data_IF_608786010464
#
_entry.id   IF_608786010464
#
_cell.length_a   1.000
_cell.length_b   1.000
_cell.length_c   1.000
_cell.angle_alpha   90.00
_cell.angle_beta   90.00
_cell.angle_gamma   90.00
#
_symmetry.space_group_name_H-M   'P 1'
#
loop_
_entity.id
_entity.type
_entity.pdbx_description
1 polymer ?
#
# COMPACT_ATOMS: atom_id res chain seq x y z
N UNK A 1 12.61 8.68 -22.35
CA UNK A 1 11.17 8.83 -21.81
C UNK A 1 10.45 9.89 -22.40
N UNK A 2 8.90 9.71 -22.62
CA UNK A 2 7.97 10.45 -22.75
C UNK A 2 7.28 11.47 -21.91
N UNK A 3 6.68 12.52 -21.90
CA UNK A 3 5.91 13.67 -21.06
C UNK A 3 5.27 12.72 -20.28
N UNK A 4 4.67 11.45 -20.91
CA UNK A 4 3.68 10.89 -19.35
C UNK A 4 4.72 10.30 -18.29
N UNK A 5 5.25 9.32 -18.97
CA UNK A 5 6.43 8.35 -18.07
C UNK A 5 7.35 9.38 -17.16
N UNK A 6 7.90 10.92 -17.58
CA UNK A 6 8.20 12.34 -17.13
C UNK A 6 6.93 12.45 -15.78
N UNK A 7 6.14 12.95 -16.01
CA UNK A 7 4.89 13.90 -14.83
C UNK A 7 4.79 12.63 -13.93
N UNK A 8 4.75 11.00 -14.17
CA UNK A 8 4.90 10.03 -13.52
C UNK A 8 5.53 10.03 -11.97
N UNK A 9 7.23 10.10 -12.80
CA UNK A 9 8.24 10.02 -12.05
C UNK A 9 8.03 11.72 -11.17
N UNK A 10 7.89 12.78 -11.99
CA UNK A 10 7.60 13.88 -11.07
C UNK A 10 7.16 14.05 -9.97
N UNK A 11 5.78 13.30 -10.03
CA UNK A 11 4.55 13.17 -9.06
C UNK A 11 5.17 12.60 -7.67
N UNK A 12 5.47 11.09 -8.31
CA UNK A 12 6.36 10.09 -7.46
C UNK A 12 7.23 10.95 -6.71
N UNK A 13 8.10 11.75 -6.61
CA UNK A 13 8.98 12.55 -6.14
C UNK A 13 8.06 13.63 -5.53
N UNK A 14 7.31 13.97 -5.92
CA UNK A 14 6.22 15.18 -5.04
C UNK A 14 5.69 14.61 -4.02
N UNK A 15 5.45 13.78 -4.08
CA UNK A 15 4.40 12.99 -3.16
C UNK A 15 5.49 12.60 -1.60
N UNK A 16 6.40 11.71 -2.52
CA UNK A 16 7.56 11.19 -1.04
C UNK A 16 7.89 12.88 -0.51
N UNK A 17 8.30 13.79 -1.22
CA UNK A 17 8.46 14.83 -1.21
C UNK A 17 7.48 16.04 0.41
N UNK A 18 6.20 15.89 -0.23
CA UNK A 18 5.22 16.53 -0.03
C UNK A 18 3.88 16.18 0.39
N UNK A 19 3.56 15.20 0.44
CA UNK A 19 2.18 14.41 0.20
C UNK A 19 0.97 14.63 -0.71
N UNK A 20 0.01 13.69 -0.53
CA UNK A 20 -1.07 14.49 -1.54
C UNK A 20 -1.30 16.14 -0.75
N UNK A 21 -1.83 16.38 0.08
CA UNK A 21 -2.67 17.71 0.36
C UNK A 21 -1.69 18.68 -0.28
N UNK A 22 -0.32 18.74 -0.05
CA UNK A 22 0.44 19.96 -0.24
C UNK A 22 0.92 19.55 -1.51
N UNK A 23 0.95 18.73 -2.91
CA UNK A 23 1.37 18.41 -3.85
C UNK A 23 0.36 19.71 -4.93
N UNK A 24 1.06 20.48 -5.47
CA UNK A 24 0.44 21.21 -6.43
C UNK A 24 0.93 20.30 -8.16
N UNK A 25 -0.11 20.92 -9.18
CA UNK A 25 0.45 20.61 -10.37
C UNK A 25 1.88 21.33 -11.26
N UNK A 26 1.84 22.33 -10.51
CA UNK A 26 2.95 22.80 -10.79
C UNK A 26 4.10 22.66 -10.38
N UNK A 27 4.34 22.22 -8.88
CA UNK A 27 5.19 21.27 -8.62
C UNK A 27 5.65 19.79 -9.23
N UNK A 28 4.50 19.60 -9.72
CA UNK A 28 4.85 17.99 -10.37
C UNK A 28 5.12 18.82 -11.83
N UNK A 29 4.67 19.63 -12.79
CA UNK A 29 5.52 20.33 -14.19
C UNK A 29 7.09 20.59 -13.35
N UNK A 30 7.49 21.47 -12.42
CA UNK A 30 8.65 21.43 -12.53
C UNK A 30 9.12 20.58 -12.08
N UNK A 31 9.20 19.74 -11.19
CA UNK A 31 9.50 18.29 -11.09
C UNK A 31 10.16 17.46 -12.21
N UNK A 32 8.97 17.67 -13.24
CA UNK A 32 9.01 16.53 -14.27
C UNK A 32 9.14 17.17 -15.62
N UNK A 33 10.11 18.54 -15.77
CA UNK A 33 10.45 19.49 -16.99
C UNK A 33 9.38 19.68 -17.73
N UNK A 34 8.11 18.80 -17.36
CA UNK A 34 6.86 18.95 -18.41
C UNK A 34 5.87 20.21 -18.43
N UNK A 35 4.93 20.27 -19.00
CA UNK A 35 3.95 21.27 -18.85
C UNK A 35 2.79 21.04 -18.11
N UNK A 36 1.84 21.88 -17.79
CA UNK A 36 0.31 21.48 -17.36
C UNK A 36 -0.55 20.99 -18.43
N UNK A 37 -0.68 21.55 -19.63
CA UNK A 37 -1.29 20.53 -20.33
C UNK A 37 -0.94 18.84 -20.59
N UNK A 38 0.17 18.50 -20.35
CA UNK A 38 0.58 17.47 -20.49
C UNK A 38 -0.40 16.81 -19.30
N UNK A 39 -0.22 17.20 -17.93
CA UNK A 39 -1.32 16.39 -16.93
C UNK A 39 -2.63 16.29 -17.51
N UNK A 40 -3.79 17.00 -18.13
CA UNK A 40 -4.41 17.11 -18.40
C UNK A 40 -5.04 15.64 -19.68
N UNK A 41 -3.89 16.23 -21.03
CA UNK A 41 -3.66 15.26 -21.60
C UNK A 41 -3.50 13.52 -21.07
N UNK A 42 -2.58 13.71 -20.62
CA UNK A 42 -2.59 12.03 -20.32
C UNK A 42 -3.18 11.54 -18.97
N UNK A 43 -3.38 12.72 -18.22
CA UNK A 43 -4.02 11.62 -16.98
C UNK A 43 -5.28 12.60 -16.68
N UNK A 44 -5.97 13.37 -17.18
CA UNK A 44 -6.80 13.82 -16.71
C UNK A 44 -7.28 15.10 -16.07
N UNK A 45 -6.68 14.62 -14.75
CA UNK A 45 -6.22 15.58 -13.91
C UNK A 45 -5.08 15.42 -12.68
N UNK A 46 -4.70 16.19 -11.89
CA UNK A 46 -3.82 16.65 -10.36
C UNK A 46 -4.15 15.08 -9.95
N UNK A 47 -4.76 14.98 -9.47
CA UNK A 47 -5.36 14.38 -8.37
C UNK A 47 -5.71 12.53 -8.82
N UNK A 48 -5.50 12.29 -10.45
CA UNK A 48 -5.51 11.11 -10.98
C UNK A 48 -4.39 10.57 -10.98
N UNK A 49 -3.09 11.54 -11.77
CA UNK A 49 -1.94 11.32 -11.29
C UNK A 49 -1.50 10.85 -10.03
N UNK A 50 -1.39 11.99 -9.36
CA UNK A 50 -1.52 11.07 -7.86
C UNK A 50 -1.96 9.97 -6.98
N UNK A 51 -2.90 9.53 -7.79
CA UNK A 51 -3.21 8.81 -7.38
C UNK A 51 -2.94 7.55 -8.27
N UNK A 52 -2.37 7.84 -9.36
CA UNK A 52 -1.58 6.59 -10.55
C UNK A 52 -0.11 6.60 -9.60
N UNK A 53 0.63 7.79 -9.19
CA UNK A 53 1.94 7.71 -8.89
C UNK A 53 1.85 6.84 -7.54
N UNK A 54 1.02 6.78 -6.63
CA UNK A 54 0.73 6.33 -5.99
C UNK A 54 0.61 4.87 -5.83
N UNK A 55 0.06 4.43 -6.15
CA UNK A 55 -0.40 2.75 -6.69
C UNK A 55 0.82 2.36 -6.95
N UNK A 56 1.53 2.98 -8.46
CA UNK A 56 2.37 2.58 -8.88
C UNK A 56 3.80 2.08 -7.80
N UNK A 57 3.80 3.22 -6.73
CA UNK A 57 4.81 2.76 -5.75
C UNK A 57 4.73 2.04 -4.61
N UNK A 58 3.27 1.89 -4.35
CA UNK A 58 2.82 0.62 -3.43
C UNK A 58 2.92 -0.47 -4.06
N UNK A 59 3.02 -0.93 -5.50
CA UNK A 59 3.23 -1.79 -6.61
C UNK A 59 4.88 -2.48 -6.06
N UNK A 60 5.68 -1.22 -6.35
CA UNK A 60 6.92 -1.30 -6.32
C UNK A 60 7.58 -1.95 -4.88
N UNK A 61 7.09 -1.51 -4.02
CA UNK A 61 7.16 -2.20 -2.73
C UNK A 61 6.56 -3.63 -2.28
N UNK A 62 6.02 -3.70 -3.54
CA UNK A 62 5.02 -5.31 -2.75
C UNK A 62 6.39 -6.37 -3.58
N UNK A 63 7.33 -5.70 -4.20
CA UNK A 63 8.23 -6.36 -4.33
C UNK A 63 9.16 -6.80 -3.18
N UNK A 64 9.24 -5.79 -2.01
CA UNK A 64 10.09 -6.11 -1.18
C UNK A 64 9.22 -6.55 -0.14
N UNK A 65 7.88 -6.82 -0.02
CA UNK A 65 7.15 -8.37 0.87
C UNK A 65 7.66 -9.29 0.29
N UNK A 66 8.07 -9.92 -1.11
CA UNK A 66 8.87 -10.99 -1.73
C UNK A 66 10.25 -11.24 -0.81
N UNK A 67 10.78 -10.20 -0.57
CA UNK A 67 11.80 -10.45 0.27
C UNK A 67 12.76 -11.04 -1.07
N UNK A 68 13.94 -10.74 -0.94
CA UNK A 68 14.87 -10.89 -1.90
C UNK A 68 15.74 -12.96 -1.85
N UNK A 69 15.31 -13.69 -1.21
CA UNK A 69 15.47 -14.85 -0.82
C UNK A 69 13.91 -15.76 -0.83
N UNK A 70 13.03 -14.76 -1.30
CA UNK A 70 11.65 -15.50 -1.05
C UNK A 70 10.88 -15.59 0.78
N UNK A 71 9.77 -15.68 0.48
CA UNK A 71 8.66 -15.65 1.64
C UNK A 71 8.94 -17.34 2.15
N UNK A 72 9.57 -17.13 3.70
CA UNK A 72 9.74 -18.50 4.37
C UNK A 72 8.44 -18.28 4.98
N UNK A 73 8.09 -20.32 5.43
CA UNK A 73 6.73 -20.90 5.47
C UNK A 73 5.95 -21.18 4.60
N UNK A 74 5.23 -22.19 4.52
CA UNK A 74 4.11 -22.59 3.45
C UNK A 74 3.10 -21.56 3.26
N UNK A 75 2.58 -21.53 1.94
CA UNK A 75 1.34 -20.62 1.91
C UNK A 75 0.00 -20.84 2.24
N UNK A 76 -0.10 -19.74 3.37
CA UNK A 76 -1.22 -19.83 4.67
C UNK A 76 -0.77 -20.04 5.68
N UNK A 77 0.25 -20.57 6.10
CA UNK A 77 0.82 -20.96 7.14
C UNK A 77 0.91 -19.63 8.14
N UNK A 78 0.91 -20.05 9.49
CA UNK A 78 1.17 -18.77 10.10
C UNK A 78 3.05 -18.69 10.40
N UNK A 79 3.74 -19.57 9.79
CA UNK A 79 5.19 -19.12 9.93
C UNK A 79 4.74 -17.76 8.58
N UNK A 80 4.44 -18.23 7.17
CA UNK A 80 4.84 -17.33 6.37
C UNK A 80 4.10 -16.02 6.64
N UNK A 81 2.65 -16.09 7.63
CA UNK A 81 2.39 -14.66 8.12
C UNK A 81 2.93 -14.04 8.64
N UNK A 82 4.14 -14.39 9.72
CA UNK A 82 4.99 -13.18 10.42
C UNK A 82 6.08 -12.94 9.43
N UNK A 83 6.37 -13.89 8.69
CA UNK A 83 7.34 -13.46 7.99
C UNK A 83 6.97 -12.17 6.83
N UNK A 84 5.40 -12.66 6.57
CA UNK A 84 5.46 -10.83 5.40
C UNK A 84 5.23 -9.90 6.58
N UNK A 85 4.20 -10.13 7.51
CA UNK A 85 4.22 -8.86 8.08
C UNK A 85 5.93 -8.37 8.84
N UNK A 86 6.69 -9.01 9.13
CA UNK A 86 8.27 -8.54 9.07
C UNK A 86 8.39 -7.73 8.02
N UNK A 87 8.69 -8.10 6.89
CA UNK A 87 9.13 -7.53 6.01
C UNK A 87 8.46 -6.36 5.60
N UNK A 88 6.77 -6.40 5.63
CA UNK A 88 5.92 -4.82 5.42
C UNK A 88 6.56 -4.38 6.87
N UNK A 89 6.87 -4.37 8.16
CA UNK A 89 6.98 -3.90 9.09
C UNK A 89 8.43 -3.03 8.83
N UNK A 90 9.13 -3.68 8.49
CA UNK A 90 10.72 -3.47 7.83
C UNK A 90 10.94 -2.16 6.69
N UNK A 91 9.53 -1.80 5.60
CA UNK A 91 9.35 -1.08 4.73
C UNK A 91 8.69 0.24 5.77
N UNK A 92 8.16 -0.08 7.08
CA UNK A 92 7.36 0.92 7.40
C UNK A 92 8.57 1.89 8.57
N UNK A 93 9.84 1.58 8.67
CA UNK A 93 11.35 1.38 9.54
C UNK A 93 11.72 2.48 8.68
N UNK A 94 11.82 2.69 7.54
CA UNK A 94 12.70 3.04 6.41
C UNK A 94 12.11 4.93 6.58
N UNK A 95 13.69 5.79 6.56
CA UNK A 95 12.85 7.20 6.46
C UNK A 95 12.16 7.44 5.52
N UNK A 96 11.13 8.62 5.20
CA UNK A 96 10.57 8.81 4.30
C UNK A 96 9.44 7.94 3.84
N UNK A 97 9.27 6.43 4.53
CA UNK A 97 8.12 5.72 4.10
C UNK A 97 6.86 6.09 3.52
N UNK A 98 6.37 5.16 2.21
CA UNK A 98 5.24 5.72 1.72
C UNK A 98 4.25 5.25 2.51
N UNK A 99 4.24 4.41 3.27
CA UNK A 99 3.13 4.26 4.02
C UNK A 99 2.93 5.62 4.90
N UNK A 100 3.11 6.77 5.44
CA UNK A 100 2.64 7.53 5.72
C UNK A 100 1.65 8.25 5.01
N UNK A 101 2.10 8.13 3.77
CA UNK A 101 0.49 9.12 2.57
C UNK A 101 -0.43 8.41 2.93
N UNK A 102 -0.74 6.89 3.11
CA UNK A 102 -2.06 6.31 3.31
C UNK A 102 -2.88 6.98 4.65
N UNK A 103 -2.00 7.49 5.21
CA UNK A 103 -2.72 8.23 6.62
C UNK A 103 -3.13 9.25 6.27
N UNK A 104 -2.20 10.43 5.17
CA UNK A 104 -2.90 11.61 5.03
C UNK A 104 -4.34 11.01 4.07
N UNK A 105 -4.15 9.93 2.95
CA UNK A 105 -5.69 9.68 2.20
C UNK A 105 -6.71 9.16 3.50
N UNK A 106 -6.81 8.68 4.53
CA UNK A 106 -7.36 8.53 5.69
C UNK A 106 -7.81 9.67 6.30
N UNK A 107 -6.97 10.52 6.94
CA UNK A 107 -7.23 11.71 7.34
C UNK A 107 -7.86 12.91 7.08
N UNK A 108 -7.59 13.18 5.72
CA UNK A 108 -7.78 14.13 4.69
C UNK A 108 -8.74 13.21 3.56
N UNK A 109 -9.57 12.36 3.35
CA UNK A 109 -10.07 12.01 2.52
C UNK A 109 -11.34 12.62 1.99
N UNK A 110 -11.94 13.71 2.70
CA UNK A 110 -13.01 14.93 2.17
C UNK A 110 -12.14 16.00 1.69
N UNK A 111 -10.94 16.16 1.80
CA UNK A 111 -10.33 16.87 1.03
C UNK A 111 -9.24 16.83 0.12
N UNK A 112 -9.64 15.41 -0.57
CA UNK A 112 -9.03 14.37 -1.81
C UNK A 112 -10.23 13.43 -2.68
N UNK A 113 -11.53 13.81 -2.33
CA UNK A 113 -12.02 12.88 -3.14
C UNK A 113 -12.25 12.39 -4.64
N UNK A 114 -11.20 12.88 -5.29
CA UNK A 114 -11.35 12.30 -6.24
C UNK A 114 -9.91 11.50 -6.47
N UNK A 115 -8.96 11.66 -5.60
CA UNK A 115 -7.56 10.71 -5.31
C UNK A 115 -8.16 9.20 -4.21
N UNK A 116 -9.22 9.67 -3.15
CA UNK A 116 -9.86 8.58 -2.74
C UNK A 116 -10.63 7.67 -3.60
N UNK A 117 -11.43 7.69 -4.86
CA UNK A 117 -12.47 7.25 -5.10
C UNK A 117 -11.29 6.48 -6.18
N UNK A 118 -10.40 7.18 -7.21
CA UNK A 118 -9.25 6.09 -7.32
C UNK A 118 -8.69 5.57 -7.45
N UNK A 119 -8.11 5.22 -5.77
CA UNK A 119 -7.69 4.36 -4.70
C UNK A 119 -8.51 3.41 -4.11
N UNK A 120 -9.66 3.78 -4.05
CA UNK A 120 -10.51 2.85 -3.52
C UNK A 120 -11.04 1.94 -4.71
N UNK A 121 -10.79 2.46 -6.34
CA UNK A 121 -10.98 1.26 -7.13
C UNK A 121 -10.02 0.50 -7.42
N UNK A 122 -8.58 0.64 -6.65
CA UNK A 122 -7.27 0.01 -6.99
C UNK A 122 -7.37 -0.65 -5.42
N UNK A 123 -8.05 -0.68 -4.22
CA UNK A 123 -8.16 -1.55 -3.75
C UNK A 123 -8.49 -2.99 -3.39
N UNK A 124 -9.35 -3.26 -4.33
CA UNK A 124 -9.44 -4.47 -5.29
C UNK A 124 -8.55 -5.59 -5.67
N UNK A 125 -7.70 -4.41 -6.73
CA UNK A 125 -6.20 -5.40 -6.96
C UNK A 125 -5.32 -5.50 -5.56
N UNK A 126 -5.25 -4.51 -4.83
CA UNK A 126 -4.72 -4.71 -3.63
C UNK A 126 -4.97 -6.19 -2.56
N UNK A 127 -6.44 -6.08 -2.46
CA UNK A 127 -6.71 -7.11 -2.01
C UNK A 127 -6.19 -8.56 -2.34
N UNK A 128 -6.30 -8.69 -3.60
CA UNK A 128 -5.80 -9.56 -4.89
C UNK A 128 -4.07 -9.90 -4.44
N UNK A 129 -3.83 -9.25 -4.86
CA UNK A 129 -1.99 -8.88 -4.59
C UNK A 129 -2.02 -9.81 -3.31
N UNK A 130 -2.20 -8.95 -1.77
CA UNK A 130 -1.89 -9.46 -0.74
C UNK A 130 -2.13 -10.65 -0.67
N UNK A 131 -3.28 -11.19 -1.04
CA UNK A 131 -3.93 -12.54 -0.90
C UNK A 131 -2.83 -13.64 -1.77
N UNK A 132 -2.22 -13.47 -2.28
CA UNK A 132 -0.97 -14.35 -3.15
C UNK A 132 -0.15 -14.12 -2.43
N UNK A 133 0.25 -12.86 -1.60
CA UNK A 133 1.39 -12.72 -0.92
C UNK A 133 1.02 -13.39 0.02
N UNK A 134 0.25 -14.18 0.75
CA UNK A 134 0.46 -14.73 1.87
C UNK A 134 0.00 -16.14 1.50
N UNK A 135 -0.85 -16.60 0.48
CA UNK A 135 -0.78 -17.82 0.31
C UNK A 135 -0.90 -17.98 -1.02
N UNK A 136 0.84 -17.58 -1.59
CA UNK A 136 1.46 -18.15 -2.84
C UNK A 136 0.40 -18.44 -3.81
N UNK A 137 0.92 -18.81 -4.87
CA UNK A 137 0.28 -18.67 -6.49
C UNK A 137 0.37 -17.69 -7.69
N UNK A 138 -0.55 -17.31 -8.43
CA UNK A 138 -0.63 -16.66 -9.68
C UNK A 138 -1.84 -15.19 -9.02
N UNK A 139 -1.69 -14.32 -9.10
CA UNK A 139 -2.63 -13.04 -8.60
C UNK A 139 -4.05 -13.44 -9.75
N UNK A 140 -3.56 -13.51 -10.62
CA UNK A 140 -4.91 -14.52 -11.42
C UNK A 140 -5.53 -15.34 -11.37
N UNK A 141 -5.05 -15.98 -10.73
CA UNK A 141 -5.59 -17.42 -10.32
C UNK A 141 -6.69 -17.24 -8.68
N UNK A 142 -6.54 -16.11 -7.85
CA UNK A 142 -6.92 -16.05 -6.48
C UNK A 142 -8.87 -15.80 -7.01
N UNK A 143 -9.38 -16.80 -6.45
CA UNK A 143 -11.12 -16.46 -6.14
C UNK A 143 -11.14 -15.16 -5.43
N UNK A 144 -12.41 -15.00 -6.09
CA UNK A 144 -13.18 -13.39 -5.38
C UNK A 144 -13.74 -13.90 -4.26
N UNK A 145 -14.18 -15.08 -3.67
CA UNK A 145 -14.49 -15.04 -2.46
C UNK A 145 -13.11 -14.84 -1.62
N UNK A 146 -11.88 -15.39 -1.55
CA UNK A 146 -10.64 -14.85 -1.18
C UNK A 146 -10.62 -13.10 -1.19
N UNK A 147 -10.55 -12.70 -2.01
CA UNK A 147 -10.38 -11.39 -2.14
C UNK A 147 -11.35 -10.61 -0.75
N UNK A 148 -12.81 -10.87 -0.92
CA UNK A 148 -13.93 -10.32 -0.76
C UNK A 148 -13.49 -10.85 1.08
N UNK A 149 -12.86 -11.84 1.68
CA UNK A 149 -12.88 -12.61 2.68
C UNK A 149 -11.09 -12.19 3.46
N UNK A 150 -10.43 -13.17 2.93
CA UNK A 150 -8.74 -12.75 3.26
C UNK A 150 -8.09 -11.91 2.92
N UNK A 151 -8.41 -10.90 1.68
CA UNK A 151 -8.09 -9.94 0.75
C UNK A 151 -8.12 -8.43 2.06
N UNK A 152 -9.61 -8.14 2.20
CA UNK A 152 -10.07 -7.92 3.40
C UNK A 152 -9.59 -7.35 4.76
N UNK A 153 -9.59 -8.72 4.94
CA UNK A 153 -8.93 -8.88 6.33
C UNK A 153 -7.59 -8.79 6.09
N UNK A 154 -6.47 -8.90 5.72
CA UNK A 154 -4.94 -8.65 5.57
C UNK A 154 -5.16 -6.78 5.34
N UNK A 155 -5.69 -6.49 4.33
CA UNK A 155 -5.60 -5.04 4.39
C UNK A 155 -6.48 -3.88 5.41
N UNK A 156 -7.06 -4.55 6.44
CA UNK A 156 -7.58 -4.01 7.55
C UNK A 156 -6.57 -4.14 8.67
N UNK A 157 -5.96 -5.17 8.53
CA UNK A 157 -4.76 -5.35 9.85
C UNK A 157 -3.33 -4.26 9.29
N UNK A 158 -3.41 -4.66 8.00
CA UNK A 158 -2.20 -3.26 7.17
C UNK A 158 -2.48 -2.06 7.69
N UNK A 159 -3.81 -1.67 7.42
CA UNK A 159 -4.28 0.17 7.57
C UNK A 159 -4.22 -0.01 9.35
N UNK A 160 -4.46 -0.93 10.24
CA UNK A 160 -4.14 -0.30 11.52
C UNK A 160 -3.00 -0.66 12.00
N UNK A 161 -1.68 -1.51 11.66
CA UNK A 161 -0.94 -1.34 11.27
C UNK A 161 -0.22 -0.42 10.87
N UNK A 162 -0.44 0.21 9.79
CA UNK A 162 0.09 1.54 9.42
C UNK A 162 -0.26 2.77 10.93
N UNK A 163 -1.34 2.79 11.19
CA UNK A 163 -2.12 3.50 12.24
C UNK A 163 -1.04 3.77 13.24
N UNK A 164 -1.15 2.46 13.96
CA UNK A 164 -0.43 1.93 15.28
C UNK A 164 1.27 2.33 14.66
N UNK A 165 2.21 2.36 13.93
CA UNK A 165 3.42 2.62 13.24
C UNK A 165 3.15 4.59 13.64
N UNK A 166 2.34 4.95 12.81
CA UNK A 166 2.00 6.50 12.66
C UNK A 166 2.13 7.10 14.04
N UNK A 167 1.44 6.88 14.91
CA UNK A 167 0.86 7.34 16.46
C UNK A 167 2.36 6.61 17.37
N UNK A 168 2.84 5.62 17.52
CA UNK A 168 3.69 5.67 17.97
C UNK A 168 4.59 4.60 17.65
N UNK A 169 5.62 4.78 16.74
CA UNK A 169 6.67 3.54 16.64
C UNK A 169 6.78 2.70 17.10
N UNK A 170 7.37 2.85 18.80
CA UNK A 170 8.11 2.11 20.09
C UNK A 170 7.67 1.25 20.42
N UNK A 171 5.91 1.28 20.30
CA UNK A 171 5.00 0.38 20.90
C UNK A 171 4.33 -0.04 19.70
N UNK A 172 4.33 0.32 18.59
CA UNK A 172 3.17 -0.17 17.56
C UNK A 172 3.72 -1.88 17.48
N UNK A 173 3.10 -2.72 16.99
CA UNK A 173 2.94 -4.29 17.02
C UNK A 173 4.12 -4.63 16.31
N UNK A 174 4.91 -5.69 16.53
CA UNK A 174 5.99 -6.64 15.60
C UNK A 174 4.92 -7.52 14.85
N UNK A 175 5.73 -8.06 13.98
CA UNK A 175 5.09 -9.64 13.02
C UNK A 175 4.88 -10.91 14.48
N UNK A 176 5.63 -10.89 14.93
CA UNK A 176 5.03 -12.28 15.76
C UNK A 176 4.69 -12.10 17.06
N UNK A 177 4.11 -10.85 17.10
CA UNK A 177 3.08 -10.61 18.71
C UNK A 177 1.69 -10.39 17.55
N UNK A 178 1.74 -10.18 16.18
CA UNK A 178 0.56 -10.34 15.24
C UNK A 178 0.04 -11.46 15.39
N UNK A 179 1.06 -12.80 15.01
CA UNK A 179 1.22 -14.11 14.45
C UNK A 179 0.42 -14.91 16.01
N UNK A 180 1.16 -14.51 16.84
CA UNK A 180 1.13 -15.06 18.69
C UNK A 180 -0.85 -14.61 19.04
N UNK A 181 -1.46 -13.54 18.60
CA UNK A 181 -2.46 -12.87 18.51
C UNK A 181 -3.39 -13.70 17.48
N UNK A 182 -3.47 -13.77 16.32
CA UNK A 182 -4.03 -14.88 15.54
C UNK A 182 -4.18 -16.33 16.39
N UNK A 183 -3.19 -17.01 16.31
CA UNK A 183 -3.01 -18.24 17.17
C UNK A 183 -3.99 -18.26 18.33
N UNK A 184 -3.82 -17.48 18.75
CA UNK A 184 -4.54 -17.30 20.15
C UNK A 184 -6.61 -17.15 20.03
N UNK A 185 -6.69 -16.54 18.87
CA UNK A 185 -8.22 -16.58 18.04
C UNK A 185 -8.50 -17.75 17.61
N UNK A 186 -7.26 -18.21 16.80
CA UNK A 186 -7.98 -19.62 16.80
C UNK A 186 -8.15 -20.66 17.39
N UNK A 187 -7.11 -20.61 18.64
CA UNK A 187 -7.68 -21.84 19.45
C UNK A 187 -8.94 -21.34 20.27
N UNK A 188 -8.83 -20.04 20.98
CA UNK A 188 -10.59 -19.93 21.27
C UNK A 188 -11.25 -20.18 20.60
N UNK A 189 -11.90 -20.15 19.05
CA UNK A 189 -12.55 -20.42 18.38
C UNK A 189 -12.94 -22.02 18.34
N UNK A 190 -11.54 -22.74 18.31
CA UNK A 190 -12.17 -24.04 18.56
C UNK A 190 -12.63 -24.56 19.82
N UNK A 191 -12.54 -23.91 20.65
CA UNK A 191 -13.04 -24.24 22.12
C UNK A 191 -14.80 -24.14 22.15
N UNK A 192 -15.33 -23.34 21.66
CA UNK A 192 -16.29 -22.43 21.31
C UNK A 192 -17.47 -23.60 20.85
#
# INVERSE_FOLDING_TARGET
MGHREDLLEGAKRCLLAKGFARTTARDIVKESGTNLASIGYHYGSKDALLAQAYVEMVEGISDAFDGSDGIRGEPGSIERFAEVWSNIIGTMREPGSLWRLSMEIVVMGDQLPEVREHLARAQREGARGIVTVFHGGREEDVPEEAVDTLGYFYLTLMMGLMAQWTFDPKSAPEAEQLAEGLRKVIEGVKES
#
